data_IF_951495925011
#
_entry.id   IF_951495925011
#
_cell.length_a   1.000
_cell.length_b   1.000
_cell.length_c   1.000
_cell.angle_alpha   90.00
_cell.angle_beta   90.00
_cell.angle_gamma   90.00
#
_symmetry.space_group_name_H-M   'P 1'
#
loop_
_entity.id
_entity.type
_entity.pdbx_description
1 polymer ?
#
# COMPACT_ATOMS: atom_id res chain seq x y z
N UNK A 1 9.61 12.03 15.19
CA UNK A 1 9.75 11.86 16.57
C UNK A 1 9.93 13.71 17.27
N UNK A 2 9.03 14.08 17.51
CA UNK A 2 8.76 15.55 18.13
C UNK A 2 10.66 15.72 19.11
N UNK A 3 10.89 15.38 20.00
CA UNK A 3 11.98 15.32 19.87
C UNK A 3 13.25 15.32 19.72
N UNK A 4 13.08 14.79 18.61
CA UNK A 4 14.93 14.86 17.70
C UNK A 4 14.23 16.02 16.80
N UNK A 5 12.93 16.49 16.25
CA UNK A 5 12.47 17.75 15.74
C UNK A 5 13.14 19.26 16.84
N UNK A 6 12.88 18.86 18.31
CA UNK A 6 13.24 20.17 19.24
C UNK A 6 14.48 20.13 18.95
N UNK A 7 15.52 18.80 19.31
CA UNK A 7 16.61 19.13 19.01
C UNK A 7 17.81 19.68 17.58
N UNK A 8 17.17 19.54 16.64
CA UNK A 8 17.55 19.92 15.65
C UNK A 8 17.41 21.30 15.27
N UNK A 9 15.93 21.77 16.03
CA UNK A 9 15.84 23.30 15.64
C UNK A 9 16.33 23.96 16.76
N UNK A 10 17.21 23.16 18.18
CA UNK A 10 18.05 24.18 19.29
C UNK A 10 19.15 23.94 18.27
N UNK A 11 19.83 23.20 17.76
CA UNK A 11 21.26 22.76 16.70
C UNK A 11 20.94 23.84 15.65
N UNK A 12 20.02 24.71 15.13
CA UNK A 12 19.64 25.64 14.05
C UNK A 12 19.69 25.11 12.71
N UNK A 13 19.10 23.93 12.49
CA UNK A 13 19.00 23.45 11.64
C UNK A 13 17.64 23.33 11.19
N UNK A 14 16.95 23.54 9.70
CA UNK A 14 16.08 23.89 9.46
C UNK A 14 15.40 22.72 9.10
N UNK A 15 14.14 22.56 10.07
CA UNK A 15 13.15 21.14 9.59
C UNK A 15 11.87 21.59 9.19
N UNK A 16 11.61 20.42 8.18
CA UNK A 16 10.57 20.86 7.45
C UNK A 16 9.73 19.57 7.91
N UNK A 17 8.75 19.49 8.18
CA UNK A 17 7.78 17.98 8.10
C UNK A 17 6.65 18.19 7.31
N UNK A 18 6.63 17.19 6.50
CA UNK A 18 5.72 16.88 5.59
C UNK A 18 4.88 15.43 5.78
N UNK A 19 3.71 15.59 5.65
CA UNK A 19 2.67 14.49 6.15
C UNK A 19 2.22 13.27 4.96
N UNK A 20 2.77 11.99 4.84
CA UNK A 20 2.28 11.21 3.67
C UNK A 20 0.94 10.93 3.70
N UNK A 21 0.86 11.03 2.46
CA UNK A 21 -0.58 10.58 2.18
C UNK A 21 -0.97 8.76 1.69
N UNK A 22 -1.96 8.21 1.82
CA UNK A 22 -1.94 6.57 1.18
C UNK A 22 -2.14 6.98 -0.31
N UNK A 23 -2.02 8.30 -0.91
CA UNK A 23 -2.59 7.91 -2.49
C UNK A 23 -0.88 8.99 -3.26
N UNK A 24 -1.65 8.50 -4.00
CA UNK A 24 -0.08 9.11 -5.14
C UNK A 24 -0.89 10.50 -5.57
N UNK A 25 -1.88 10.98 -5.62
CA UNK A 25 -2.52 12.27 -5.90
C UNK A 25 -2.30 12.98 -4.19
N UNK A 26 -2.68 12.42 -3.29
CA UNK A 26 -2.77 13.20 -1.71
C UNK A 26 -1.08 13.59 -1.79
N UNK A 27 -0.11 13.04 -2.27
CA UNK A 27 1.36 13.36 -2.14
C UNK A 27 1.96 14.20 -3.45
N UNK A 28 0.81 14.95 -4.27
CA UNK A 28 1.55 16.11 -5.05
C UNK A 28 1.95 17.21 -4.65
N UNK A 29 1.28 17.80 -3.45
CA UNK A 29 1.78 18.75 -2.75
C UNK A 29 2.97 18.74 -1.89
N UNK A 30 3.23 17.00 -1.63
CA UNK A 30 4.58 17.24 -0.76
C UNK A 30 6.11 17.21 -1.91
N UNK A 31 5.54 16.71 -3.17
CA UNK A 31 6.52 16.54 -4.27
C UNK A 31 6.73 18.22 -4.93
N UNK A 32 5.52 18.93 -4.84
CA UNK A 32 5.77 20.42 -5.08
C UNK A 32 6.25 21.19 -4.03
N UNK A 33 6.28 21.01 -2.15
CA UNK A 33 6.66 21.74 -2.19
C UNK A 33 8.50 21.41 -1.56
N UNK A 34 8.78 20.17 -1.67
CA UNK A 34 10.08 19.34 -1.61
C UNK A 34 11.14 20.17 -3.33
N UNK A 35 9.95 20.38 -4.31
CA UNK A 35 10.60 20.94 -5.64
C UNK A 35 11.21 22.60 -4.80
N UNK A 36 9.68 23.39 -4.26
CA UNK A 36 10.79 24.44 -3.52
C UNK A 36 11.42 24.64 -2.93
N UNK A 37 11.67 24.12 -2.01
CA UNK A 37 12.06 23.64 -0.50
C UNK A 37 14.15 23.52 -1.62
N UNK A 38 13.91 23.10 -2.48
CA UNK A 38 15.68 22.78 -3.21
C UNK A 38 15.84 23.20 -3.99
N UNK A 39 15.02 24.12 -4.71
CA UNK A 39 15.10 24.89 -6.16
C UNK A 39 15.17 24.49 -7.30
N UNK A 40 14.23 23.67 -7.31
CA UNK A 40 13.82 22.48 -8.41
C UNK A 40 12.52 22.44 -8.12
N UNK A 41 11.91 23.46 -8.76
CA UNK A 41 10.22 23.58 -9.14
C UNK A 41 9.88 22.68 -10.33
N UNK A 42 11.50 22.76 -11.13
CA UNK A 42 10.42 22.29 -12.70
C UNK A 42 10.87 20.91 -12.69
N UNK A 43 11.69 20.17 -12.07
CA UNK A 43 11.71 19.19 -12.17
C UNK A 43 10.34 18.96 -11.35
N UNK A 44 9.60 19.00 -10.21
CA UNK A 44 8.28 18.93 -9.38
C UNK A 44 7.44 18.51 -10.03
N UNK A 45 7.34 19.52 -10.94
CA UNK A 45 6.35 19.64 -11.78
C UNK A 45 6.43 19.12 -12.56
N UNK A 46 7.40 18.76 -13.93
CA UNK A 46 7.54 17.65 -14.62
C UNK A 46 7.17 16.07 -13.86
N UNK A 47 7.45 15.76 -12.57
CA UNK A 47 7.10 14.77 -12.23
C UNK A 47 5.52 14.50 -11.63
N UNK A 48 5.15 15.71 -11.28
CA UNK A 48 3.48 15.61 -10.68
C UNK A 48 3.03 15.52 -12.35
N UNK A 49 2.91 16.09 -13.31
CA UNK A 49 2.47 15.84 -14.69
C UNK A 49 2.38 14.35 -14.94
N UNK A 50 3.77 13.37 -14.95
CA UNK A 50 4.21 12.66 -15.25
C UNK A 50 3.24 12.08 -14.28
N UNK A 51 2.98 12.01 -12.86
CA UNK A 51 2.05 11.10 -12.24
C UNK A 51 0.72 11.44 -12.31
N UNK A 52 0.00 12.74 -12.70
CA UNK A 52 -1.00 12.56 -13.26
C UNK A 52 -1.95 12.51 -14.57
N UNK A 53 -0.66 12.43 -15.85
CA UNK A 53 -0.99 11.58 -17.11
C UNK A 53 -1.31 10.06 -16.61
N UNK A 54 -0.19 9.65 -15.63
CA UNK A 54 -0.26 7.70 -15.18
C UNK A 54 -2.10 7.81 -14.83
N UNK A 55 -2.08 8.28 -13.44
CA UNK A 55 -3.15 8.31 -13.25
C UNK A 55 -4.79 8.45 -13.90
N UNK A 56 -4.19 9.31 -14.84
CA UNK A 56 -5.41 9.78 -16.12
C UNK A 56 -5.78 8.16 -16.92
N UNK A 57 -4.67 8.04 -17.34
CA UNK A 57 -4.32 6.44 -17.98
C UNK A 57 -4.85 5.31 -17.54
N UNK A 58 -4.56 5.14 -15.99
CA UNK A 58 -5.13 4.11 -15.38
C UNK A 58 -6.38 4.14 -14.93
N UNK A 59 -7.17 5.40 -14.69
CA UNK A 59 -8.49 5.50 -14.63
C UNK A 59 -9.85 5.49 -15.94
N UNK A 60 -8.95 5.55 -17.06
CA UNK A 60 -9.50 5.39 -18.32
C UNK A 60 -9.57 3.92 -18.35
N UNK A 61 -8.94 2.89 -17.95
CA UNK A 61 -8.51 1.63 -17.99
C UNK A 61 -9.41 0.83 -17.03
N UNK A 62 -10.29 0.80 -15.82
CA UNK A 62 -10.48 0.63 -15.06
C UNK A 62 -12.09 -0.04 -15.34
N UNK A 63 -12.57 -1.54 -15.32
CA UNK A 63 -14.08 -1.41 -15.82
C UNK A 63 -14.99 -1.33 -15.06
N UNK A 64 -15.85 -0.60 -15.37
CA UNK A 64 -17.29 0.42 -14.16
C UNK A 64 -18.09 -1.34 -13.56
N UNK A 65 -17.33 -2.19 -13.81
CA UNK A 65 -17.71 -3.36 -13.37
C UNK A 65 -17.23 -4.65 -12.61
N UNK A 66 -17.75 -5.06 -11.83
CA UNK A 66 -17.77 -5.94 -10.19
C UNK A 66 -16.16 -5.86 -10.08
N UNK A 67 -16.33 -4.78 -9.19
CA UNK A 67 -15.14 -4.62 -8.37
C UNK A 67 -14.86 -6.05 -7.50
N UNK A 68 -13.43 -6.05 -7.76
CA UNK A 68 -12.69 -7.25 -7.12
C UNK A 68 -12.51 -7.29 -5.58
N UNK A 69 -12.41 -7.46 -4.18
CA UNK A 69 -12.26 -7.54 -3.13
C UNK A 69 -10.80 -8.22 -2.75
N UNK A 70 -9.95 -7.22 -2.47
CA UNK A 70 -8.31 -7.32 -3.07
C UNK A 70 -8.20 -6.99 -1.19
N UNK A 71 -7.35 -8.08 -1.06
CA UNK A 71 -6.81 -7.95 0.44
C UNK A 71 -4.81 -8.03 0.38
N UNK A 72 -4.21 -7.24 1.10
CA UNK A 72 -2.98 -6.79 0.70
C UNK A 72 -2.29 -7.25 2.04
N UNK A 73 -2.14 -8.33 1.98
CA UNK A 73 -1.16 -8.60 3.38
C UNK A 73 0.70 -8.99 3.34
N UNK A 74 1.16 -8.92 4.56
CA UNK A 74 2.23 -8.72 4.61
C UNK A 74 2.59 -9.81 5.71
N UNK A 75 3.64 -11.06 5.68
CA UNK A 75 4.20 -11.99 6.98
C UNK A 75 5.23 -11.84 6.86
N UNK A 76 5.72 -11.02 8.28
CA UNK A 76 7.28 -10.94 9.19
C UNK A 76 7.08 -12.10 10.54
N UNK A 77 6.91 -11.88 11.40
CA UNK A 77 6.88 -12.39 12.44
C UNK A 77 5.61 -12.94 12.56
N UNK A 78 4.11 -11.81 11.80
CA UNK A 78 2.93 -12.33 12.38
C UNK A 78 2.33 -11.44 11.03
N UNK A 79 1.57 -11.92 10.77
CA UNK A 79 0.88 -11.24 9.56
C UNK A 79 -0.02 -9.74 9.79
N UNK A 80 0.03 -9.27 9.02
CA UNK A 80 0.14 -7.67 8.72
C UNK A 80 -1.05 -7.29 7.51
N UNK A 81 -2.06 -6.71 7.59
CA UNK A 81 -3.20 -6.70 6.81
C UNK A 81 -3.21 -4.64 6.31
N UNK A 82 -3.27 -4.21 5.13
CA UNK A 82 -3.22 -2.82 5.05
C UNK A 82 -4.75 -2.34 4.52
N UNK A 83 -5.11 -1.66 5.31
CA UNK A 83 -6.11 -1.12 5.16
C UNK A 83 -6.68 -0.02 4.82
N UNK A 84 -7.36 1.14 4.96
CA UNK A 84 -8.01 2.48 4.63
C UNK A 84 -6.72 3.45 4.03
N UNK A 85 -5.76 3.86 5.32
CA UNK A 85 -4.91 4.81 5.35
C UNK A 85 -3.49 4.24 5.04
N UNK A 86 -3.31 2.73 4.42
CA UNK A 86 -2.14 2.51 4.08
C UNK A 86 -1.66 2.51 2.40
N UNK A 87 -0.47 2.54 2.16
CA UNK A 87 -0.31 2.94 0.66
C UNK A 87 -0.62 1.83 -0.09
N UNK A 88 -0.28 0.98 0.37
CA UNK A 88 -1.01 -0.14 0.17
C UNK A 88 -2.60 0.01 -0.40
N UNK A 89 -3.46 0.04 0.74
CA UNK A 89 -4.80 0.60 0.37
C UNK A 89 -5.05 1.60 -0.38
N UNK A 90 -4.41 2.27 -0.84
CA UNK A 90 -4.58 3.92 -1.87
C UNK A 90 -4.19 3.14 -2.83
N UNK A 91 -3.56 2.18 -3.02
CA UNK A 91 -3.07 1.94 -4.67
C UNK A 91 -4.43 1.11 -5.04
N UNK A 92 -4.68 -0.11 -4.11
CA UNK A 92 -5.95 -0.87 -4.30
C UNK A 92 -7.31 0.14 -4.66
N UNK A 93 -7.98 1.38 -4.05
CA UNK A 93 -9.20 1.97 -4.42
C UNK A 93 -8.42 2.77 -5.93
N UNK A 94 -7.00 3.28 -5.76
CA UNK A 94 -6.94 4.05 -7.32
C UNK A 94 -6.78 2.87 -8.38
N UNK A 95 -6.60 1.80 -7.92
CA UNK A 95 -6.78 0.61 -9.02
C UNK A 95 -8.42 0.41 -9.78
N UNK A 96 -9.19 0.65 -8.88
CA UNK A 96 -10.24 0.44 -9.00
C UNK A 96 -11.06 -0.83 -8.28
N UNK A 97 -10.48 -1.06 -7.56
CA UNK A 97 -11.06 -2.37 -6.75
C UNK A 97 -11.56 -2.06 -5.00
N UNK A 98 -11.61 -2.95 -4.83
CA UNK A 98 -12.21 -2.68 -2.87
C UNK A 98 -11.43 -3.26 -1.89
N UNK A 99 -10.41 -2.34 -1.38
CA UNK A 99 -9.86 -2.65 -0.24
C UNK A 99 -10.20 -3.19 0.80
N UNK A 100 -10.11 -4.79 0.61
CA UNK A 100 -11.07 -5.97 1.63
C UNK A 100 -10.74 -5.92 3.09
N UNK A 101 -9.85 -5.31 3.56
CA UNK A 101 -9.14 -4.80 4.34
C UNK A 101 -9.88 -3.70 5.28
N UNK A 102 -9.98 -2.39 4.67
CA UNK A 102 -10.86 -1.50 4.80
C UNK A 102 -12.14 -1.71 5.29
N UNK A 103 -12.95 -2.52 4.52
CA UNK A 103 -14.39 -3.17 4.64
C UNK A 103 -14.95 -3.69 5.98
N UNK A 104 -13.95 -4.50 6.72
CA UNK A 104 -13.77 -4.75 7.86
C UNK A 104 -13.31 -3.89 8.91
N UNK A 105 -12.88 -2.41 8.50
CA UNK A 105 -12.55 -1.45 9.60
C UNK A 105 -11.40 -1.58 9.76
N UNK A 106 -10.52 -2.46 9.05
CA UNK A 106 -8.95 -1.85 9.32
C UNK A 106 -8.54 -0.53 8.55
N UNK A 107 -7.71 0.03 9.44
CA UNK A 107 -7.39 1.53 9.33
C UNK A 107 -5.73 1.09 9.73
N UNK A 108 -4.58 2.02 8.24
CA UNK A 108 -3.74 1.76 8.50
C UNK A 108 -3.15 0.01 8.27
N UNK A 109 -2.02 -0.29 9.03
CA UNK A 109 -1.20 -1.75 9.01
C UNK A 109 -2.25 -2.21 10.54
N UNK A 110 -2.83 -3.47 10.63
CA UNK A 110 -3.15 -4.27 11.42
C UNK A 110 -2.91 -5.53 11.65
N UNK A 111 -2.40 -5.96 12.36
CA UNK A 111 -1.75 -7.45 12.88
C UNK A 111 -3.10 -7.79 12.40
N UNK A 112 -3.77 -9.56 11.67
CA UNK A 112 -4.44 -10.31 11.91
C UNK A 112 -4.18 -11.66 11.53
N UNK A 113 -4.78 -12.44 12.02
CA UNK A 113 -4.54 -13.87 12.20
C UNK A 113 -5.40 -14.42 10.22
N UNK A 114 -4.53 -15.83 10.57
CA UNK A 114 -4.94 -16.61 9.46
C UNK A 114 -6.97 -16.62 9.62
N UNK A 115 -7.15 -16.99 10.56
CA UNK A 115 -9.07 -17.04 10.42
C UNK A 115 -9.22 -15.68 10.28
N UNK A 116 -9.08 -14.47 10.36
CA UNK A 116 -9.24 -13.31 10.02
C UNK A 116 -9.28 -13.21 8.19
N UNK A 117 -8.32 -13.99 7.98
CA UNK A 117 -8.19 -13.85 6.26
C UNK A 117 -9.57 -14.43 5.71
N UNK A 118 -9.83 -16.00 5.74
CA UNK A 118 -10.89 -16.65 5.94
C UNK A 118 -12.37 -15.71 6.09
N UNK A 119 -12.62 -15.06 7.32
CA UNK A 119 -13.57 -14.06 7.72
C UNK A 119 -13.48 -13.05 6.60
N UNK A 120 -12.44 -12.50 5.99
CA UNK A 120 -12.46 -11.38 5.30
C UNK A 120 -12.83 -11.74 3.83
N UNK A 121 -12.58 -13.34 3.42
CA UNK A 121 -12.93 -13.62 2.54
C UNK A 121 -12.78 -12.98 1.08
N UNK A 122 -11.71 -12.82 0.45
CA UNK A 122 -11.32 -11.73 -0.51
C UNK A 122 -11.43 -12.61 -1.69
N UNK A 123 -11.42 -11.68 -2.95
CA UNK A 123 -11.39 -12.17 -4.36
C UNK A 123 -9.85 -12.85 -4.79
N UNK A 124 -9.37 -11.78 -4.04
CA UNK A 124 -7.24 -11.52 -4.39
C UNK A 124 -6.64 -11.29 -2.94
N UNK A 125 -5.82 -11.97 -3.47
CA UNK A 125 -4.64 -11.79 -2.08
C UNK A 125 -3.29 -10.83 -3.04
N UNK A 126 -3.12 -9.76 -2.15
CA UNK A 126 -1.68 -9.20 -2.94
C UNK A 126 -0.27 -10.01 -1.93
N UNK A 127 0.64 -9.59 -1.73
CA UNK A 127 1.78 -10.03 -1.07
C UNK A 127 3.28 -9.02 -1.82
N UNK A 128 2.95 -7.71 -0.90
CA UNK A 128 4.07 -7.04 -0.87
C UNK A 128 5.17 -7.10 -0.09
N UNK A 129 5.86 -8.32 -0.34
CA UNK A 129 7.15 -8.34 0.68
C UNK A 129 8.42 -8.61 -0.31
N UNK A 130 9.41 -9.24 -0.16
CA UNK A 130 10.56 -9.66 -0.69
C UNK A 130 10.03 -11.09 -1.22
N UNK A 131 10.97 -11.25 -2.91
CA UNK A 131 10.40 -12.35 -3.51
C UNK A 131 10.06 -13.63 -2.86
N UNK A 132 11.36 -14.14 -2.23
CA UNK A 132 11.31 -15.64 -1.31
C UNK A 132 10.60 -15.56 -0.11
N UNK A 133 9.83 -14.58 1.02
CA UNK A 133 9.44 -15.07 1.67
C UNK A 133 7.81 -14.60 1.03
N UNK A 134 7.10 -14.12 -0.09
CA UNK A 134 6.10 -13.84 -0.69
C UNK A 134 5.94 -15.46 -0.93
N UNK A 135 7.16 -16.27 -1.64
CA UNK A 135 7.18 -17.54 -1.93
C UNK A 135 6.47 -18.49 -0.89
N UNK A 136 7.14 -18.18 -0.39
CA UNK A 136 7.11 -19.14 1.23
C UNK A 136 5.77 -18.91 1.64
N UNK A 137 5.29 -17.74 2.23
CA UNK A 137 3.61 -17.28 2.88
C UNK A 137 2.60 -17.81 1.50
N UNK A 138 3.07 -17.87 0.46
CA UNK A 138 2.00 -17.89 -0.23
C UNK A 138 1.84 -19.84 -0.41
N UNK A 139 3.02 -20.24 -0.31
CA UNK A 139 2.76 -22.24 -0.13
C UNK A 139 1.59 -21.99 1.18
N UNK A 140 2.31 -21.71 1.98
CA UNK A 140 1.20 -21.70 3.66
C UNK A 140 0.10 -21.47 3.27
N UNK A 141 -0.29 -19.91 2.61
CA UNK A 141 -1.90 -19.96 2.49
C UNK A 141 -2.24 -20.63 1.38
N UNK A 142 -1.87 -21.30 0.79
CA UNK A 142 -2.44 -22.43 -0.02
C UNK A 142 -3.27 -23.85 0.50
N UNK A 143 -2.19 -24.00 1.57
CA UNK A 143 -2.27 -25.82 2.08
C UNK A 143 -2.93 -25.34 3.69
N UNK A 144 -3.55 -24.14 3.92
CA UNK A 144 -4.08 -23.54 5.03
C UNK A 144 -5.65 -23.81 4.92
N UNK A 145 -5.85 -25.41 5.57
CA UNK A 145 -7.00 -25.62 5.57
C UNK A 145 -8.40 -24.91 5.72
N UNK A 146 -8.16 -23.57 6.78
CA UNK A 146 -9.13 -22.89 7.33
C UNK A 146 -9.73 -21.92 5.90
N UNK A 147 -8.12 -21.95 4.90
CA UNK A 147 -8.49 -21.10 3.98
C UNK A 147 -8.85 -21.75 2.53
N UNK A 148 -8.87 -23.09 2.43
CA UNK A 148 -9.47 -23.61 1.15
C UNK A 148 -10.91 -23.28 1.04
N UNK A 149 -11.81 -22.55 1.12
CA UNK A 149 -13.25 -22.21 0.43
C UNK A 149 -12.67 -20.79 -0.07
N UNK A 150 -11.87 -20.00 0.72
CA UNK A 150 -11.61 -18.58 0.29
C UNK A 150 -11.42 -18.32 -0.87
N UNK A 151 -12.17 -17.63 -1.61
CA UNK A 151 -12.00 -17.33 -3.26
C UNK A 151 -10.47 -16.67 -3.95
N UNK A 152 -9.76 -16.58 -3.06
CA UNK A 152 -8.70 -16.12 -3.84
C UNK A 152 -7.85 -17.10 -3.53
N UNK A 153 -7.92 -17.93 -2.31
CA UNK A 153 -7.11 -19.67 -2.60
C UNK A 153 -7.50 -20.47 -3.44
N UNK A 154 -8.42 -20.76 -3.31
CA UNK A 154 -9.50 -21.49 -4.36
C UNK A 154 -9.28 -21.31 -5.52
N UNK A 155 -8.83 -20.34 -6.45
CA UNK A 155 -8.72 -19.51 -7.79
C UNK A 155 -7.44 -19.18 -7.31
N UNK A 156 -6.39 -19.75 -6.91
CA UNK A 156 -5.09 -19.62 -6.76
C UNK A 156 -4.76 -18.03 -7.18
N UNK A 157 -5.59 -17.09 -6.65
CA UNK A 157 -5.37 -15.23 -7.22
C UNK A 157 -4.89 -15.03 -5.68
N UNK A 158 -3.32 -15.75 -5.83
CA UNK A 158 -2.39 -14.87 -5.21
C UNK A 158 -1.08 -14.07 -5.70
N UNK A 159 -0.92 -13.03 -5.21
CA UNK A 159 0.30 -12.25 -6.49
C UNK A 159 1.45 -11.55 -5.61
N UNK A 160 2.49 -11.38 -6.21
CA UNK A 160 3.53 -11.01 -5.77
C UNK A 160 3.27 -9.35 -5.95
N UNK A 161 3.94 -8.75 -5.39
CA UNK A 161 4.02 -7.25 -5.90
C UNK A 161 5.23 -6.86 -5.00
N UNK A 162 6.20 -6.81 -6.39
CA UNK A 162 7.46 -6.19 -6.25
C UNK A 162 7.91 -4.59 -5.31
N UNK A 163 8.52 -4.96 -4.13
CA UNK A 163 8.35 -3.85 -3.50
C UNK A 163 10.25 -3.31 -3.28
N UNK A 164 10.55 -2.36 -3.68
CA UNK A 164 11.43 -1.63 -4.23
C UNK A 164 12.54 -1.70 -2.79
N UNK A 165 13.66 -2.44 -2.73
CA UNK A 165 14.38 -2.35 -1.56
C UNK A 165 15.21 -1.15 -0.51
N UNK A 166 14.08 -0.10 -0.81
CA UNK A 166 14.18 0.88 -0.11
C UNK A 166 13.45 0.57 1.14
N UNK A 167 12.49 -0.26 1.16
CA UNK A 167 11.99 -0.61 2.42
C UNK A 167 12.38 -1.77 3.85
N UNK A 168 13.45 -1.71 2.80
CA UNK A 168 14.49 -3.48 3.95
C UNK A 168 15.55 -2.40 4.51
N UNK A 169 15.12 -1.47 5.05
CA UNK A 169 16.38 -0.93 6.34
C UNK A 169 16.00 -0.88 7.44
#
# INVERSE_FOLDING_TARGET
>A
DPQTVAILKEAGIPVLRAELDSSAQGNIPNILLMGYVLGREDAAISLVNEIEDRLDFLSKKIPNTNQKRVLSITKWATIFAAGSNSTEGGIIEQAGAINAAAEVGINEHKEISIESIAEINPDVILLPQPRKGAEEFQKELLNHPVLLEVPAIKNQKIFYVHVPSAWVG
#
